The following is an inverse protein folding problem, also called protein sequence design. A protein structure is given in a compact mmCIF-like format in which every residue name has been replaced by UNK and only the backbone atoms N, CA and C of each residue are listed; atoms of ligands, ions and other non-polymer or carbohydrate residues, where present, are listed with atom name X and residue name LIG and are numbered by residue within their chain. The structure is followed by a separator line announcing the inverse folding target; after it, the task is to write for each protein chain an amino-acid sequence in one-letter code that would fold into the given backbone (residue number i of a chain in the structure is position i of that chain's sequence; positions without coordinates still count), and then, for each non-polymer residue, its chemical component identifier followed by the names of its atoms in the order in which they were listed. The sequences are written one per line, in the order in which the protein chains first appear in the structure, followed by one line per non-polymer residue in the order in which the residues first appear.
data_IF_958603588476
#
_entry.id   IF_958603588476
#
_cell.length_a   1.000
_cell.length_b   1.000
_cell.length_c   1.000
_cell.angle_alpha   90.00
_cell.angle_beta   90.00
_cell.angle_gamma   90.00
#
_symmetry.space_group_name_H-M   'P 1'
#
loop_
_entity.id
_entity.type
_entity.pdbx_description
1 polymer ?
#
# COMPACT_ATOMS: atom_id res chain seq x y z
N UNK A 1 -7.83 -14.19 21.08
CA UNK A 1 -7.36 -12.46 20.21
C UNK A 1 -6.67 -11.63 21.76
N UNK A 2 -5.72 -11.28 21.20
CA UNK A 2 -5.25 -10.51 21.91
C UNK A 2 -5.75 -8.98 22.36
N UNK A 3 -5.91 -8.64 23.82
CA UNK A 3 -6.92 -7.23 23.40
C UNK A 3 -5.94 -6.20 22.18
N UNK A 4 -6.93 -4.71 22.03
CA UNK A 4 -6.32 -3.95 21.00
C UNK A 4 -5.57 -2.67 21.49
N UNK A 5 -4.21 -2.61 21.13
CA UNK A 5 -3.41 -1.80 22.26
C UNK A 5 -3.97 -0.55 21.94
N UNK A 6 -4.31 0.49 23.22
CA UNK A 6 -4.79 1.88 22.56
C UNK A 6 -3.65 2.87 22.73
N UNK A 7 -3.68 3.78 21.83
CA UNK A 7 -2.34 4.98 22.36
C UNK A 7 -2.87 5.76 23.49
N UNK A 8 -1.93 6.08 24.09
CA UNK A 8 -2.46 6.97 25.27
C UNK A 8 -2.10 8.31 24.86
N UNK A 9 -1.82 8.87 23.42
CA UNK A 9 -1.53 9.79 22.71
C UNK A 9 -2.98 10.56 22.28
N UNK A 10 -3.79 11.54 22.92
CA UNK A 10 -4.73 12.13 22.64
C UNK A 10 -4.41 13.18 21.47
N UNK A 11 -5.26 13.05 19.94
CA UNK A 11 -5.13 14.29 18.87
C UNK A 11 -6.37 13.82 18.09
N UNK A 12 -6.75 15.10 17.20
CA UNK A 12 -7.74 14.71 16.37
C UNK A 12 -7.72 13.82 15.22
N UNK A 13 -8.91 13.28 14.83
CA UNK A 13 -8.39 12.32 13.73
C UNK A 13 -9.86 12.45 12.72
N UNK A 14 -9.03 12.55 11.60
CA UNK A 14 -9.74 12.49 9.69
C UNK A 14 -9.87 11.11 9.58
N UNK A 15 -11.00 10.34 9.26
CA UNK A 15 -11.02 9.69 8.42
C UNK A 15 -11.60 9.78 6.54
N UNK A 16 -10.19 9.03 5.85
CA UNK A 16 -11.31 9.27 4.24
C UNK A 16 -11.34 7.78 3.35
N UNK A 17 -11.77 7.37 3.10
CA UNK A 17 -12.76 6.16 1.88
C UNK A 17 -12.75 6.84 1.18
N UNK A 18 -11.49 6.79 0.04
CA UNK A 18 -11.33 7.51 -1.14
C UNK A 18 -10.17 6.95 -1.80
N UNK A 19 -10.19 7.16 -3.03
CA UNK A 19 -8.73 6.83 -3.74
C UNK A 19 -8.07 7.96 -3.27
N UNK A 20 -6.50 7.69 -3.29
CA UNK A 20 -5.96 8.32 -2.67
C UNK A 20 -4.84 9.04 -3.40
N UNK A 21 -5.42 8.93 -4.89
CA UNK A 21 -4.61 9.72 -5.83
C UNK A 21 -5.67 11.05 -6.05
N UNK A 22 -6.68 11.02 -5.37
CA UNK A 22 -7.99 12.39 -5.48
C UNK A 22 -8.42 12.95 -4.30
N UNK A 23 -7.68 12.17 -3.22
CA UNK A 23 -7.83 12.41 -1.72
C UNK A 23 -6.38 13.73 -1.79
N UNK A 24 -5.21 13.29 -1.56
CA UNK A 24 -4.24 13.89 -1.55
C UNK A 24 -4.03 15.68 -2.80
N UNK A 25 -4.82 15.77 -3.34
CA UNK A 25 -5.06 16.90 -4.28
C UNK A 25 -5.63 17.66 -3.21
N UNK A 26 -6.65 17.69 -2.19
CA UNK A 26 -7.55 18.00 -1.99
C UNK A 26 -6.29 18.63 -0.22
N UNK A 27 -5.76 17.94 0.31
CA UNK A 27 -5.13 18.01 1.37
C UNK A 27 -3.44 18.60 1.42
N UNK A 28 -3.21 19.98 2.09
CA UNK A 28 -2.30 20.89 2.26
C UNK A 28 -1.56 20.98 3.46
N UNK A 29 -0.21 21.43 3.28
CA UNK A 29 0.76 21.84 4.60
C UNK A 29 0.72 20.69 5.51
N UNK A 30 0.81 19.27 4.50
CA UNK A 30 1.25 18.03 5.77
C UNK A 30 2.47 18.05 6.14
N UNK A 31 2.88 18.05 7.44
CA UNK A 31 4.23 17.67 8.00
C UNK A 31 4.95 16.47 7.54
N UNK A 32 4.09 15.15 7.39
CA UNK A 32 4.65 14.01 7.33
C UNK A 32 3.24 12.89 6.85
N UNK A 33 3.69 12.36 5.62
CA UNK A 33 2.99 11.40 5.21
C UNK A 33 3.28 10.37 5.04
N UNK A 34 2.81 9.26 5.77
CA UNK A 34 3.52 7.88 5.49
C UNK A 34 2.79 7.08 4.28
N UNK A 35 3.53 6.50 3.63
CA UNK A 35 2.30 5.71 2.56
C UNK A 35 2.44 3.92 2.40
N UNK A 36 2.03 3.69 2.38
CA UNK A 36 1.72 2.13 2.19
C UNK A 36 0.85 1.44 1.29
N UNK A 37 1.52 1.50 -0.13
CA UNK A 37 0.47 1.27 -1.11
C UNK A 37 0.02 -0.42 -1.64
N UNK A 38 -0.53 -1.15 -2.02
CA UNK A 38 -0.15 -1.79 -2.56
C UNK A 38 0.73 -1.94 -3.71
N UNK A 39 1.39 -3.19 -3.39
CA UNK A 39 2.83 -3.31 -3.86
C UNK A 39 2.75 -4.95 -5.26
N UNK A 40 1.90 -5.14 -5.40
CA UNK A 40 1.55 -6.61 -6.29
C UNK A 40 0.27 -6.67 -6.59
N UNK A 41 -0.10 -7.75 -7.43
CA UNK A 41 -1.15 -8.33 -7.94
C UNK A 41 -1.89 -8.93 -6.75
N UNK A 42 -2.11 -8.81 -5.58
CA UNK A 42 -2.58 -9.35 -4.78
C UNK A 42 -3.74 -8.11 -3.93
N UNK A 43 -4.48 -7.88 -4.46
CA UNK A 43 -5.41 -6.89 -4.90
C UNK A 43 -5.85 -6.99 -2.68
N UNK A 44 -6.06 -5.82 -1.78
CA UNK A 44 -6.72 -6.13 -0.71
C UNK A 44 -8.76 -6.58 -0.76
N UNK A 45 -9.22 -5.74 -1.58
CA UNK A 45 -10.52 -5.97 -1.85
C UNK A 45 -10.49 -7.47 -2.48
N UNK A 46 -10.32 -8.09 -2.58
CA UNK A 46 -10.32 -9.40 -2.97
C UNK A 46 -10.06 -10.08 -1.77
N UNK A 47 -8.40 -10.31 -1.42
CA UNK A 47 -8.07 -10.82 -0.36
C UNK A 47 -8.91 -10.61 0.67
N UNK A 48 -9.14 -9.51 1.42
CA UNK A 48 -10.34 -9.00 2.51
C UNK A 48 -11.78 -8.78 2.02
N UNK A 49 -12.33 -9.46 1.22
CA UNK A 49 -13.91 -9.54 0.81
C UNK A 49 -14.83 -10.02 1.64
N UNK A 50 -14.29 -10.68 2.60
CA UNK A 50 -14.99 -11.39 3.39
C UNK A 50 -15.30 -10.65 4.54
N UNK A 51 -13.95 -10.01 5.23
CA UNK A 51 -14.21 -8.98 6.09
C UNK A 51 -14.81 -7.75 5.73
N UNK A 52 -14.99 -7.20 4.25
CA UNK A 52 -15.79 -6.25 3.89
C UNK A 52 -16.91 -6.42 4.24
N UNK A 53 -17.54 -7.47 3.97
CA UNK A 53 -18.90 -8.76 3.68
C UNK A 53 -19.61 -8.33 5.29
N UNK A 54 -18.70 -9.00 6.17
CA UNK A 54 -19.30 -8.34 7.11
C UNK A 54 -19.15 -7.14 7.98
N UNK A 55 -18.75 -6.40 8.17
CA UNK A 55 -18.17 -4.89 8.05
C UNK A 55 -19.56 -4.29 7.11
N UNK A 56 -19.67 -4.21 6.07
CA UNK A 56 -20.97 -3.96 5.24
C UNK A 56 -22.40 -4.28 5.53
N UNK A 57 -22.59 -6.08 5.99
CA UNK A 57 -23.27 -6.55 5.80
C UNK A 57 -24.13 -6.53 4.83
N UNK A 58 -23.49 -6.68 3.84
CA UNK A 58 -24.13 -6.83 2.23
C UNK A 58 -22.96 -7.52 1.85
N UNK A 59 -23.46 -8.53 0.75
CA UNK A 59 -23.13 -9.89 -0.13
C UNK A 59 -23.10 -9.28 -1.37
N UNK A 60 -21.76 -9.46 -1.75
CA UNK A 60 -21.71 -8.59 -3.56
C UNK A 60 -22.36 -9.15 -4.37
N UNK A 61 -22.54 -8.99 -5.91
CA UNK A 61 -22.98 -9.57 -7.09
C UNK A 61 -22.12 -9.91 -7.65
N UNK A 62 -22.49 -11.37 -8.43
CA UNK A 62 -22.35 -12.26 -9.21
C UNK A 62 -20.72 -12.51 -8.25
N UNK A 63 -20.89 -13.35 -7.80
CA UNK A 63 -19.84 -14.30 -6.84
C UNK A 63 -19.08 -15.19 -7.41
N UNK A 64 -17.89 -15.27 -7.56
CA UNK A 64 -17.25 -16.35 -8.18
C UNK A 64 -17.69 -17.58 -7.80
N UNK A 65 -17.62 -18.88 -7.99
CA UNK A 65 -18.45 -20.24 -8.06
C UNK A 65 -17.04 -21.30 -7.21
N UNK A 66 -15.84 -20.41 -7.68
CA UNK A 66 -14.61 -21.04 -6.90
C UNK A 66 -13.99 -20.79 -5.82
N UNK A 67 -13.94 -19.05 -5.63
CA UNK A 67 -12.96 -18.03 -4.57
C UNK A 67 -14.20 -17.43 -3.57
N UNK A 68 -15.47 -18.03 -3.90
CA UNK A 68 -16.55 -17.19 -3.47
C UNK A 68 -16.74 -15.49 -3.66
N UNK A 69 -15.27 -15.06 -4.21
CA UNK A 69 -15.15 -13.59 -4.45
C UNK A 69 -15.94 -12.88 -5.16
N UNK A 70 -16.86 -11.39 -4.92
CA UNK A 70 -17.83 -10.83 -5.83
C UNK A 70 -16.75 -10.30 -6.62
N UNK A 71 -17.53 -9.65 -7.94
CA UNK A 71 -16.69 -9.24 -9.28
C UNK A 71 -16.65 -8.08 -9.31
N UNK A 72 -17.14 -7.27 -8.17
CA UNK A 72 -17.61 -5.86 -7.52
C UNK A 72 -16.50 -5.54 -6.65
N UNK A 73 -15.14 -6.24 -6.36
CA UNK A 73 -14.46 -5.52 -5.43
C UNK A 73 -13.80 -4.58 -6.11
N UNK A 74 -13.34 -3.29 -4.71
CA UNK A 74 -12.48 -2.21 -5.07
C UNK A 74 -11.16 -2.64 -6.18
N UNK A 75 -10.81 -2.04 -6.92
CA UNK A 75 -9.71 -2.46 -7.82
C UNK A 75 -8.77 -1.64 -8.46
N UNK A 76 -7.53 -1.39 -7.89
CA UNK A 76 -6.92 -0.52 -7.68
C UNK A 76 -5.41 -0.64 -8.65
N UNK A 77 -5.46 1.20 -9.69
CA UNK A 77 -4.01 0.71 -10.38
C UNK A 77 -2.75 0.47 -10.18
N UNK A 78 -2.49 0.59 -8.89
CA UNK A 78 -0.88 0.00 -7.93
C UNK A 78 -1.26 -1.70 -8.07
N UNK A 79 -2.35 -2.17 -8.18
CA UNK A 79 -2.30 -3.89 -8.07
C UNK A 79 -2.13 -4.27 -9.87
N UNK A 80 -1.63 -3.20 -11.03
CA UNK A 80 -1.74 -4.01 -12.35
C UNK A 80 0.30 -3.05 -13.19
N UNK A 81 0.87 -3.80 -12.87
CA UNK A 81 2.48 -3.83 -13.03
C UNK A 81 2.75 -2.77 -14.28
N UNK A 82 1.57 -2.52 -15.42
CA UNK A 82 1.90 -1.45 -16.28
C UNK A 82 1.64 -0.01 -16.05
N UNK A 83 0.86 -0.03 -14.62
CA UNK A 83 0.39 1.30 -14.25
C UNK A 83 0.82 1.77 -12.94
N UNK A 84 0.88 0.55 -12.17
CA UNK A 84 2.05 1.13 -11.07
C UNK A 84 2.76 1.96 -10.50
N UNK A 85 3.79 2.32 -11.53
CA UNK A 85 5.17 3.17 -11.45
C UNK A 85 4.22 4.50 -11.85
N UNK A 86 3.84 5.30 -13.05
CA UNK A 86 2.90 6.25 -13.34
C UNK A 86 2.17 6.81 -12.08
N UNK A 87 0.87 5.94 -11.83
CA UNK A 87 -0.09 6.17 -10.78
C UNK A 87 0.79 6.29 -9.18
N UNK A 88 1.84 5.78 -9.03
CA UNK A 88 2.29 6.51 -7.95
C UNK A 88 3.41 7.29 -7.92
N UNK A 89 3.59 7.99 -9.25
CA UNK A 89 4.80 9.05 -9.47
C UNK A 89 3.63 10.24 -9.42
N UNK A 90 2.20 10.02 -9.48
CA UNK A 90 1.30 10.78 -9.51
C UNK A 90 0.82 11.15 -8.50
N UNK A 91 0.77 10.47 -7.26
CA UNK A 91 0.49 10.00 -6.18
C UNK A 91 1.57 11.16 -5.19
N UNK A 92 3.20 10.56 -5.23
CA UNK A 92 4.34 11.70 -5.17
C UNK A 92 4.35 13.42 -5.97
N UNK A 93 3.61 13.51 -6.80
CA UNK A 93 4.17 14.97 -7.18
C UNK A 93 2.82 15.68 -6.80
N UNK A 94 1.52 15.33 -6.41
CA UNK A 94 0.43 15.57 -5.86
C UNK A 94 0.41 16.06 -4.60
N UNK A 95 1.27 15.08 -3.39
CA UNK A 95 1.38 15.24 -2.48
C UNK A 95 1.80 17.28 -1.58
N UNK A 96 1.13 17.14 -0.66
CA UNK A 96 1.90 18.83 -0.28
C UNK A 96 2.25 18.26 1.09
N UNK A 97 3.47 17.77 1.19
CA UNK A 97 3.99 17.08 2.62
C UNK A 97 5.31 17.92 2.19
N UNK A 98 6.09 18.09 4.01
CA UNK A 98 7.27 18.27 4.05
C UNK A 98 8.19 17.23 3.96
N UNK A 99 7.69 16.16 4.40
CA UNK A 99 8.26 14.74 4.35
C UNK A 99 6.93 13.74 3.90
N UNK A 100 7.95 12.62 3.23
CA UNK A 100 7.01 11.82 2.92
C UNK A 100 8.23 10.27 3.63
N UNK A 101 7.49 9.26 3.85
CA UNK A 101 7.49 7.99 4.62
C UNK A 101 7.15 7.10 3.56
N UNK A 102 7.96 6.25 2.82
CA UNK A 102 7.01 5.02 2.21
C UNK A 102 7.78 3.53 2.33
N UNK A 103 6.75 2.69 2.69
CA UNK A 103 7.25 1.63 2.94
C UNK A 103 6.81 0.74 1.36
N UNK A 104 8.03 0.21 1.60
CA UNK A 104 7.53 -0.94 -0.02
C UNK A 104 8.24 -2.20 0.01
N UNK A 105 8.63 -3.09 -0.92
CA UNK A 105 9.46 -4.34 -0.71
C UNK A 105 10.03 -4.78 -2.26
N UNK A 106 10.88 -5.49 -2.27
CA UNK A 106 11.44 -6.03 -3.41
C UNK A 106 10.85 -7.11 -4.18
N UNK A 107 9.91 -7.61 -3.94
CA UNK A 107 8.36 -7.84 -4.13
C UNK A 107 7.40 -7.50 -5.39
N UNK A 108 7.58 -6.01 -5.07
CA UNK A 108 6.32 -5.02 -5.32
C UNK A 108 7.12 -5.07 -7.34
N UNK A 109 6.12 -4.31 -7.88
CA UNK A 109 5.87 -4.24 -9.20
C UNK A 109 7.22 -3.04 -9.89
N UNK A 110 7.37 -2.13 -9.17
CA UNK A 110 8.10 -0.70 -9.24
C UNK A 110 9.80 -1.77 -8.27
N UNK A 111 10.48 -1.72 -9.45
CA UNK A 111 11.83 -2.28 -8.48
C UNK A 111 12.48 -0.66 -7.79
N UNK A 112 13.79 -0.98 -7.20
CA UNK A 112 13.82 -0.18 -6.27
C UNK A 112 14.92 0.58 -7.21
N UNK A 113 15.01 0.34 -8.25
CA UNK A 113 16.02 1.38 -9.06
C UNK A 113 14.93 2.22 -9.78
N UNK A 114 13.85 1.79 -10.15
CA UNK A 114 12.51 3.13 -10.59
C UNK A 114 12.34 3.69 -9.64
N UNK A 115 11.91 2.91 -8.14
CA UNK A 115 11.53 4.05 -7.28
C UNK A 115 12.51 4.86 -6.71
N UNK A 116 13.81 4.73 -6.28
CA UNK A 116 14.44 5.47 -6.13
C UNK A 116 15.06 6.54 -7.24
N UNK A 117 15.05 6.36 -8.91
CA UNK A 117 15.09 6.91 -9.81
C UNK A 117 13.56 8.46 -9.54
N UNK A 118 12.70 8.06 -9.73
CA UNK A 118 11.28 8.61 -9.32
C UNK A 118 11.07 9.38 -8.32
N UNK A 119 11.49 9.07 -7.33
CA UNK A 119 11.68 9.48 -6.36
C UNK A 119 12.68 11.13 -6.23
N UNK A 120 13.94 10.78 -6.49
CA UNK A 120 15.00 11.42 -6.41
C UNK A 120 14.77 13.02 -7.61
N UNK A 121 13.90 12.95 -8.10
CA UNK A 121 12.96 13.97 -8.73
C UNK A 121 12.22 15.49 -7.73
N UNK A 122 11.77 14.84 -6.70
CA UNK A 122 11.07 15.42 -6.06
C UNK A 122 11.73 15.91 -5.15
N UNK A 123 13.02 15.51 -4.58
CA UNK A 123 13.21 15.93 -3.27
C UNK A 123 14.83 15.42 -2.75
N UNK A 124 15.41 15.55 -1.46
CA UNK A 124 16.44 15.05 -1.14
C UNK A 124 16.22 13.45 -0.30
N UNK A 125 15.97 12.15 -1.00
CA UNK A 125 16.00 10.88 -0.44
C UNK A 125 17.02 10.00 0.46
N UNK A 126 16.45 9.57 1.08
CA UNK A 126 17.35 9.12 1.99
C UNK A 126 16.49 7.38 1.62
N UNK A 127 17.08 6.21 1.99
CA UNK A 127 16.69 5.11 1.85
C UNK A 127 17.61 4.44 2.89
N UNK A 128 16.65 2.96 3.30
CA UNK A 128 16.80 2.04 4.60
C UNK A 128 16.29 0.95 4.19
N UNK A 129 17.30 -0.13 4.12
CA UNK A 129 16.90 -1.80 3.88
C UNK A 129 16.70 -2.58 5.12
N UNK A 130 15.90 -3.16 5.39
CA UNK A 130 15.35 -4.09 6.05
C UNK A 130 15.38 -5.45 5.98
N UNK A 131 16.08 -6.49 6.16
CA UNK A 131 15.91 -7.63 5.68
C UNK A 131 15.52 -8.54 6.78
N UNK A 132 14.06 -9.14 5.88
CA UNK A 132 13.34 -9.96 7.23
C UNK A 132 12.67 -11.34 6.45
N UNK A 133 12.43 -12.39 7.40
CA UNK A 133 12.01 -13.26 7.14
C UNK A 133 10.06 -13.06 6.37
N UNK A 134 9.94 -13.25 5.12
CA UNK A 134 8.52 -13.75 5.01
C UNK A 134 7.95 -14.36 5.52
N UNK A 135 6.75 -14.28 5.73
CA UNK A 135 5.53 -15.52 6.44
C UNK A 135 5.33 -15.76 5.20
N UNK A 136 5.24 -16.62 4.43
CA UNK A 136 4.80 -17.63 3.41
C UNK A 136 3.80 -18.96 4.19
N UNK A 137 2.18 -18.83 3.89
CA UNK A 137 1.12 -19.36 4.33
C UNK A 137 0.70 -20.96 3.50
N UNK A 138 1.85 -20.82 2.22
CA UNK A 138 1.55 -21.79 1.70
C UNK A 138 2.46 -22.73 1.60
N UNK A 139 2.36 -24.00 1.44
CA UNK A 139 2.64 -25.64 1.72
C UNK A 139 4.10 -25.97 1.18
N UNK A 140 3.97 -25.32 0.29
CA UNK A 140 5.06 -25.39 -0.62
C UNK A 140 6.43 -24.57 -1.26
N UNK A 141 7.14 -24.40 -0.05
CA UNK A 141 8.04 -23.61 0.14
C UNK A 141 9.75 -24.07 -0.35
N UNK A 142 9.35 -24.93 -0.63
CA UNK A 142 10.82 -25.97 -0.86
C UNK A 142 11.91 -25.03 -1.99
N UNK A 143 11.23 -24.36 -2.86
CA UNK A 143 11.98 -23.20 -3.78
C UNK A 143 11.99 -21.76 -3.78
N UNK A 144 11.06 -20.95 -3.02
CA UNK A 144 11.14 -19.69 -2.82
C UNK A 144 11.52 -19.36 -1.93
N UNK A 145 12.32 -17.77 -1.96
CA UNK A 145 13.38 -17.21 -1.29
C UNK A 145 12.14 -16.70 0.12
N UNK A 146 12.86 -17.30 1.42
CA UNK A 146 11.68 -17.08 2.52
C UNK A 146 12.37 -15.30 2.94
N UNK A 147 13.59 -14.94 2.59
CA UNK A 147 13.57 -13.49 2.39
C UNK A 147 13.38 -12.46 1.77
N UNK A 148 12.92 -11.65 2.34
CA UNK A 148 12.43 -10.13 1.84
C UNK A 148 12.78 -9.30 1.80
N UNK A 149 13.60 -8.48 1.24
CA UNK A 149 14.09 -7.12 1.60
C UNK A 149 12.59 -5.80 1.47
N UNK A 150 12.55 -5.27 3.03
CA UNK A 150 11.76 -4.38 2.90
C UNK A 150 12.27 -2.98 2.70
N UNK A 151 12.00 -1.81 1.71
CA UNK A 151 12.39 -0.39 1.88
C UNK A 151 11.67 0.63 2.45
N UNK A 152 12.27 1.53 3.04
CA UNK A 152 11.70 2.51 3.72
C UNK A 152 12.61 4.02 3.09
N UNK A 153 11.62 4.41 2.43
CA UNK A 153 12.26 5.38 1.50
C UNK A 153 11.22 6.77 2.36
N UNK A 154 12.24 7.59 2.70
CA UNK A 154 12.07 8.57 3.45
C UNK A 154 12.66 10.33 2.17
N UNK A 155 11.85 10.36 1.65
CA UNK A 155 11.45 12.10 0.97
C UNK A 155 11.74 13.21 1.78
N UNK A 156 12.25 14.01 1.83
CA UNK A 156 12.35 15.55 2.05
C UNK A 156 11.70 16.16 0.70
N UNK A 157 11.11 17.16 0.92
CA UNK A 157 10.27 17.93 -0.83
C UNK A 157 11.12 18.95 -0.52
#
# INVERSE_FOLDING_TARGET
MKKPIFSNFSCDVKLFKEDANILVKHLRNIDITYIDPPYNQHPYGSNYFMLNTIIENKIGHNISTVAGIPDDWNKSAYNKKNEALTTFEELISNIDSKYLIISYNNEGFITFDEMQTMLSKYGELKVKEIDYVAFRGSRNLKNRNKHTTEYIFVLKK
#
